data_IF_394549315523
#
_entry.id   IF_394549315523
#
_cell.length_a   1.000
_cell.length_b   1.000
_cell.length_c   1.000
_cell.angle_alpha   90.00
_cell.angle_beta   90.00
_cell.angle_gamma   90.00
#
_symmetry.space_group_name_H-M   'P 1'
#
loop_
_entity.id
_entity.type
_entity.pdbx_description
1 polymer ?
#
# COMPACT_ATOMS: atom_id res chain seq x y z
N UNK A 1 14.65 -13.46 18.54
CA UNK A 1 14.55 -13.34 16.85
C UNK A 1 13.50 -12.19 17.00
N UNK A 2 13.81 -11.25 15.85
CA UNK A 2 13.40 -10.11 15.16
C UNK A 2 12.43 -10.18 14.37
N UNK A 3 11.16 -10.42 15.07
CA UNK A 3 9.88 -10.40 14.19
C UNK A 3 9.56 -9.22 13.55
N UNK A 4 10.77 -8.93 12.69
CA UNK A 4 10.31 -7.42 11.40
C UNK A 4 9.43 -7.50 11.05
N UNK A 5 8.50 -6.49 10.74
CA UNK A 5 7.42 -6.36 10.42
C UNK A 5 8.23 -6.05 8.96
N UNK A 6 7.82 -6.50 7.85
CA UNK A 6 7.91 -6.44 6.78
C UNK A 6 6.71 -5.14 5.80
N UNK A 7 7.17 -4.34 5.11
CA UNK A 7 6.14 -3.37 4.69
C UNK A 7 6.48 -3.06 3.20
N UNK A 8 5.32 -3.81 2.42
CA UNK A 8 5.24 -3.84 1.06
C UNK A 8 3.86 -2.64 0.55
N UNK A 9 4.64 -1.90 -0.14
CA UNK A 9 4.30 -0.71 -0.28
C UNK A 9 4.28 -0.30 -2.36
N UNK A 10 3.58 0.30 -2.90
CA UNK A 10 3.47 0.35 -4.90
C UNK A 10 2.52 1.49 -4.82
N UNK A 11 2.97 2.51 -5.41
CA UNK A 11 2.38 3.78 -6.03
C UNK A 11 1.59 3.42 -7.64
N UNK A 12 0.07 3.90 -7.61
CA UNK A 12 -0.69 4.44 -8.37
C UNK A 12 -1.05 5.25 -9.07
N UNK A 13 -1.05 5.62 -10.29
CA UNK A 13 -1.82 6.82 -10.76
C UNK A 13 -2.98 7.05 -10.65
N UNK A 14 -3.68 7.80 -11.14
CA UNK A 14 -4.80 7.93 -11.17
C UNK A 14 -5.84 8.58 -9.64
N UNK A 15 -7.23 7.94 -9.96
CA UNK A 15 -8.18 8.05 -8.72
C UNK A 15 -7.90 6.55 -8.03
N UNK A 16 -8.81 7.07 -6.64
CA UNK A 16 -8.71 5.79 -6.02
C UNK A 16 -9.14 4.14 -6.70
N UNK A 17 -9.81 4.39 -6.85
CA UNK A 17 -10.93 3.48 -8.05
C UNK A 17 -9.72 2.40 -8.40
N UNK A 18 -8.70 3.51 -10.05
CA UNK A 18 -7.64 2.97 -10.01
C UNK A 18 -6.81 1.84 -9.63
N UNK A 19 -6.52 3.15 -8.23
CA UNK A 19 -5.52 2.13 -7.34
C UNK A 19 -6.31 1.16 -6.81
N UNK A 20 -7.78 0.69 -6.58
CA UNK A 20 -7.22 -0.68 -6.28
C UNK A 20 -7.83 -1.44 -7.32
N UNK A 21 -7.64 -1.16 -8.81
CA UNK A 21 -8.33 -2.16 -9.98
C UNK A 21 -6.14 -2.39 -9.76
N UNK A 22 -5.65 -1.19 -10.18
CA UNK A 22 -4.40 -1.50 -9.85
C UNK A 22 -3.55 -2.81 -8.97
N UNK A 23 -4.67 -2.54 -7.30
CA UNK A 23 -3.85 -3.61 -6.36
C UNK A 23 -4.35 -4.73 -6.59
N UNK A 24 -5.59 -4.98 -7.14
CA UNK A 24 -6.05 -6.28 -7.80
C UNK A 24 -4.97 -6.99 -8.87
N UNK A 25 -4.36 -6.12 -9.69
CA UNK A 25 -3.61 -6.70 -10.67
C UNK A 25 -2.52 -7.17 -10.14
N UNK A 26 -1.81 -6.05 -8.96
CA UNK A 26 -1.06 -6.66 -8.25
C UNK A 26 -0.48 -7.49 -7.81
N UNK A 27 -2.04 -7.79 -7.27
CA UNK A 27 -1.65 -8.81 -6.47
C UNK A 27 -1.92 -10.90 -7.35
N UNK A 28 -1.92 -10.52 -8.11
CA UNK A 28 -1.70 -11.61 -9.66
C UNK A 28 -0.35 -11.38 -9.89
N UNK A 29 0.63 -10.85 -9.55
CA UNK A 29 1.81 -10.36 -10.08
C UNK A 29 3.40 -11.12 -8.61
N UNK A 30 3.65 -11.90 -8.93
CA UNK A 30 4.76 -12.39 -8.39
C UNK A 30 5.10 -11.48 -7.74
N UNK A 31 6.10 -11.51 -6.56
CA UNK A 31 6.72 -10.52 -5.67
C UNK A 31 8.80 -11.17 -6.72
N UNK A 32 8.85 -9.92 -7.28
CA UNK A 32 10.20 -9.75 -7.99
C UNK A 32 11.23 -10.83 -7.36
N UNK A 33 11.47 -10.48 -5.79
CA UNK A 33 12.39 -11.21 -4.69
C UNK A 33 12.09 -12.38 -4.36
N UNK A 34 10.94 -12.81 -4.16
CA UNK A 34 10.38 -14.13 -4.05
C UNK A 34 9.32 -14.50 -4.25
N UNK A 35 9.88 -15.47 -5.70
CA UNK A 35 8.81 -15.76 -6.82
C UNK A 35 7.67 -16.57 -6.19
N UNK A 36 7.62 -17.31 -4.61
CA UNK A 36 6.54 -17.93 -3.93
C UNK A 36 5.86 -17.21 -3.59
N UNK A 37 5.65 -16.09 -3.51
CA UNK A 37 4.86 -14.59 -2.85
C UNK A 37 4.02 -13.86 -3.39
N UNK A 38 2.61 -13.92 -3.57
CA UNK A 38 2.19 -12.53 -4.11
C UNK A 38 2.68 -11.41 -3.79
N UNK A 39 2.22 -10.45 -4.40
CA UNK A 39 1.80 -9.43 -3.74
C UNK A 39 0.80 -8.72 -3.27
N UNK A 40 0.68 -8.32 -2.10
CA UNK A 40 -0.73 -7.87 -1.27
C UNK A 40 -1.53 -9.50 -0.45
N UNK A 41 -0.70 -10.32 -0.50
CA UNK A 41 -1.33 -11.76 -0.15
C UNK A 41 -2.43 -11.64 1.18
N UNK A 42 -3.24 -12.63 0.61
CA UNK A 42 -3.73 -12.21 2.41
C UNK A 42 -4.70 -11.28 2.51
N UNK A 43 -4.03 -9.88 1.82
CA UNK A 43 -5.13 -8.63 2.25
C UNK A 43 -6.28 -8.76 1.00
N UNK A 44 -7.35 -8.93 1.37
CA UNK A 44 -9.10 -8.86 0.78
C UNK A 44 -9.11 -7.63 -0.02
N UNK A 45 -9.23 -6.01 0.47
CA UNK A 45 -9.18 -5.04 0.15
C UNK A 45 -8.24 -3.80 0.15
N UNK A 46 -8.15 -2.78 -0.52
CA UNK A 46 -7.89 -0.84 -0.05
C UNK A 46 -8.86 -0.19 0.65
N UNK A 47 -8.53 -0.14 1.60
CA UNK A 47 -9.07 1.22 2.69
C UNK A 47 -8.16 2.83 2.44
N UNK A 48 -9.12 3.90 2.41
CA UNK A 48 -8.43 5.10 2.70
C UNK A 48 -7.49 5.22 3.84
N UNK A 49 -6.83 5.93 4.22
CA UNK A 49 -5.59 6.19 5.36
C UNK A 49 -6.57 7.27 6.06
N UNK A 50 -7.19 6.83 7.14
CA UNK A 50 -8.39 7.42 8.14
C UNK A 50 -7.55 9.01 8.34
N UNK A 51 -8.19 9.79 8.14
CA UNK A 51 -8.26 11.33 7.95
C UNK A 51 -7.63 11.61 6.58
N UNK A 52 -8.68 12.61 5.96
CA UNK A 52 -9.27 13.23 4.35
C UNK A 52 -7.26 14.38 4.27
N UNK A 53 -6.48 13.51 4.26
CA UNK A 53 -4.91 13.57 4.56
C UNK A 53 -4.44 13.59 2.73
N UNK A 54 -4.41 14.18 2.16
CA UNK A 54 -3.34 14.47 0.63
C UNK A 54 -2.36 14.80 1.50
N UNK A 55 -0.89 13.95 0.91
CA UNK A 55 0.35 14.09 1.20
C UNK A 55 0.75 14.90 0.04
N UNK A 56 1.59 15.87 0.45
CA UNK A 56 2.39 16.63 -0.85
C UNK A 56 3.92 16.04 -1.17
N UNK A 57 4.17 14.88 -0.21
CA UNK A 57 5.34 14.42 0.07
C UNK A 57 4.87 12.22 0.03
N UNK A 58 5.62 11.70 -0.72
CA UNK A 58 5.52 10.19 -0.68
C UNK A 58 6.08 9.46 0.54
N UNK A 59 7.36 10.45 1.34
CA UNK A 59 7.93 9.48 2.26
C UNK A 59 7.28 10.00 3.47
N UNK A 60 6.49 11.00 3.11
CA UNK A 60 5.49 11.38 4.92
C UNK A 60 4.44 10.55 4.46
N UNK A 61 4.14 10.02 3.32
CA UNK A 61 2.87 9.05 3.11
C UNK A 61 3.11 7.96 3.67
N UNK A 62 4.72 7.25 3.23
CA UNK A 62 4.71 6.13 3.09
C UNK A 62 5.16 6.07 5.01
N UNK A 63 5.47 6.55 5.27
CA UNK A 63 5.80 6.97 7.12
C UNK A 63 4.88 6.75 7.86
N UNK A 64 3.43 7.09 7.28
CA UNK A 64 2.17 7.42 7.99
C UNK A 64 1.31 5.95 7.69
N UNK A 65 1.58 5.37 6.33
CA UNK A 65 1.12 4.33 6.14
C UNK A 65 1.63 3.23 6.52
N UNK A 66 3.12 3.20 7.19
CA UNK A 66 3.57 2.27 8.06
C UNK A 66 3.14 2.22 9.09
N UNK A 67 3.08 3.62 10.16
CA UNK A 67 2.80 3.76 11.25
C UNK A 67 1.29 3.14 11.60
N UNK A 68 0.30 3.00 10.83
CA UNK A 68 -1.10 2.85 10.72
C UNK A 68 -1.60 1.09 10.20
N UNK A 69 -0.78 0.79 9.02
CA UNK A 69 -0.54 -0.85 8.65
C UNK A 69 -0.29 -1.43 9.88
N UNK A 70 -1.20 -2.20 10.10
CA UNK A 70 -0.86 -3.53 11.32
C UNK A 70 -0.85 -4.98 10.27
N UNK A 71 0.68 -5.99 10.50
CA UNK A 71 0.60 -7.01 9.89
C UNK A 71 -0.64 -7.86 9.79
N UNK A 72 -1.31 -8.19 10.93
CA UNK A 72 -2.74 -8.91 10.95
C UNK A 72 -3.72 -8.32 10.49
N UNK A 73 -3.81 -6.98 9.97
CA UNK A 73 -4.47 -7.03 9.16
C UNK A 73 -4.92 -7.41 7.72
N UNK A 74 -6.48 -7.46 7.22
CA UNK A 74 -6.96 -8.27 6.00
C UNK A 74 -7.17 -6.95 4.91
N UNK A 75 -6.87 -5.93 5.52
CA UNK A 75 -6.78 -4.89 4.50
C UNK A 75 -5.13 -3.99 4.10
N UNK A 76 -5.08 -3.69 2.22
CA UNK A 76 -4.17 -2.62 2.64
C UNK A 76 -4.48 -1.12 2.95
N UNK A 77 -3.71 0.23 3.14
CA UNK A 77 -4.22 1.10 3.89
C UNK A 77 -3.40 1.82 2.17
N UNK A 78 -4.18 3.20 1.79
CA UNK A 78 -3.76 3.82 0.83
C UNK A 78 -4.12 5.01 0.95
N UNK A 79 -2.66 6.06 1.00
CA UNK A 79 -2.53 7.35 1.20
C UNK A 79 -2.63 8.40 -0.46
N UNK A 80 -3.27 9.17 -0.46
CA UNK A 80 -3.50 9.85 -1.38
C UNK A 80 -2.05 11.28 -1.73
N UNK A 81 -1.16 10.98 -2.44
CA UNK A 81 -0.47 12.25 -2.71
C UNK A 81 -0.29 12.79 -4.20
N UNK A 82 -0.51 14.06 -3.57
CA UNK A 82 -0.71 15.13 -4.75
C UNK A 82 0.93 15.32 -4.93
N UNK A 83 0.61 15.24 -6.67
CA UNK A 83 2.09 15.84 -7.40
C UNK A 83 1.16 16.59 -8.39
N UNK A 84 1.66 17.77 -8.74
CA UNK A 84 1.48 18.80 -9.08
C UNK A 84 0.56 18.55 -10.92
N UNK A 85 0.62 17.64 -11.51
CA UNK A 85 0.13 16.86 -12.80
C UNK A 85 -1.19 15.90 -12.29
N UNK A 86 -0.89 15.00 -11.43
CA UNK A 86 -1.88 13.97 -11.23
C UNK A 86 -1.75 13.78 -10.08
N UNK A 87 -3.02 13.04 -9.70
CA UNK A 87 -3.21 12.56 -8.14
C UNK A 87 -2.76 10.93 -8.95
N UNK A 88 -1.70 10.38 -7.06
CA UNK A 88 -1.32 9.28 -7.07
C UNK A 88 -1.85 8.79 -5.68
N UNK A 89 -1.44 7.35 -5.74
CA UNK A 89 -2.31 6.60 -4.45
C UNK A 89 -0.99 5.60 -4.04
N UNK A 90 -0.78 6.09 -2.73
CA UNK A 90 0.58 5.00 -2.33
C UNK A 90 -0.39 4.16 -1.23
N UNK A 91 -0.22 2.54 -1.99
CA UNK A 91 -0.81 1.79 -1.10
C UNK A 91 -0.03 1.25 -0.35
N UNK A 92 -0.05 0.41 0.89
CA UNK A 92 0.82 0.08 1.75
C UNK A 92 -0.24 -0.98 2.48
N UNK A 93 0.49 -1.83 2.55
CA UNK A 93 0.32 -2.91 3.59
C UNK A 93 1.71 -3.73 4.56
N UNK A 94 1.27 -4.30 5.74
CA UNK A 94 2.56 -4.70 6.37
C UNK A 94 1.88 -6.39 6.51
N UNK A 95 3.16 -7.11 6.93
CA UNK A 95 3.16 -8.51 7.22
C UNK A 95 3.79 -8.76 8.40
N UNK A 96 4.20 -10.08 8.69
CA UNK A 96 4.71 -10.50 9.75
C UNK A 96 6.03 -11.46 9.06
N UNK A 97 6.89 -10.99 9.32
CA UNK A 97 8.41 -12.03 9.06
C UNK A 97 8.19 -13.42 9.36
#
# INVERSE_FOLDING_TARGET
MRSGIQYQSNIGGGDFQHAKDCFHAWKQQPLAYRMSQHRFEGKREVRLLAGDSVFEDAEVAQRTLAKTCGPNENYALAAQIYNSERDMWLVMAAYEE
#
